data_IF_235418091785
#
_entry.id   IF_235418091785
#
_cell.length_a   1.000
_cell.length_b   1.000
_cell.length_c   1.000
_cell.angle_alpha   90.00
_cell.angle_beta   90.00
_cell.angle_gamma   90.00
#
_symmetry.space_group_name_H-M   'P 1'
#
loop_
_entity.id
_entity.type
_entity.pdbx_description
1 polymer ?
#
# COMPACT_ATOMS: atom_id res chain seq x y z
N UNK A 1 16.66 -5.94 -6.46
CA UNK A 1 15.69 -7.16 -6.32
C UNK A 1 14.29 -6.63 -6.53
N UNK A 2 14.05 -7.04 -7.25
CA UNK A 2 12.23 -7.11 -7.40
C UNK A 2 11.51 -7.59 -7.22
N UNK A 3 10.48 -6.54 -6.80
CA UNK A 3 9.00 -7.17 -6.30
C UNK A 3 7.60 -6.60 -6.46
N UNK A 4 6.85 -7.03 -5.76
CA UNK A 4 5.88 -7.38 -6.40
C UNK A 4 4.73 -6.75 -5.19
N UNK A 5 4.28 -5.35 -5.54
CA UNK A 5 3.51 -5.28 -4.60
C UNK A 5 1.59 -5.40 -5.05
N UNK A 6 0.92 -5.71 -4.54
CA UNK A 6 -0.64 -5.73 -5.09
C UNK A 6 -1.09 -5.07 -3.81
N UNK A 7 -2.46 -4.59 -3.86
CA UNK A 7 -2.99 -4.01 -3.10
C UNK A 7 -4.85 -4.12 -3.19
N UNK A 8 -5.37 -3.87 -2.48
CA UNK A 8 -7.13 -3.94 -2.48
C UNK A 8 -7.52 -2.70 -1.45
N UNK A 9 -8.70 -2.23 -2.22
CA UNK A 9 -9.10 -1.13 -0.89
C UNK A 9 -10.86 -1.64 -1.08
N UNK A 10 -11.29 -2.04 0.17
CA UNK A 10 -12.78 -2.32 0.31
C UNK A 10 -13.59 -1.70 -0.69
N UNK A 11 -14.49 -2.09 -1.67
CA UNK A 11 -15.53 -2.01 -2.74
C UNK A 11 -14.98 -1.54 -3.92
N UNK A 12 -13.53 -1.55 -3.85
CA UNK A 12 -12.79 -0.98 -5.35
C UNK A 12 -11.89 -2.18 -5.62
N UNK A 13 -11.35 -2.14 -7.21
CA UNK A 13 -10.49 -3.36 -7.60
C UNK A 13 -9.36 -3.30 -6.81
N UNK A 14 -8.70 -4.48 -6.86
CA UNK A 14 -7.58 -4.97 -6.50
C UNK A 14 -6.37 -4.58 -7.99
N UNK A 15 -5.16 -3.60 -7.81
CA UNK A 15 -4.30 -3.52 -8.14
C UNK A 15 -2.86 -4.08 -8.08
N UNK A 16 -2.25 -4.01 -8.76
CA UNK A 16 -0.82 -4.47 -8.56
C UNK A 16 0.21 -3.17 -9.25
N UNK A 17 1.61 -3.18 -8.87
CA UNK A 17 2.73 -2.67 -9.35
C UNK A 17 4.14 -3.46 -8.99
N UNK A 18 5.41 -3.38 -9.81
CA UNK A 18 6.04 -4.36 -9.88
C UNK A 18 7.26 -3.67 -10.17
N UNK A 19 8.55 -4.03 -9.42
CA UNK A 19 9.52 -2.81 -8.80
C UNK A 19 10.57 -3.11 -8.52
N UNK A 20 11.79 -2.51 -8.04
CA UNK A 20 12.83 -2.79 -6.95
C UNK A 20 13.08 -1.67 -6.15
N UNK A 21 12.08 -0.44 -5.88
CA UNK A 21 12.34 0.74 -5.00
C UNK A 21 11.15 0.93 -4.45
N UNK A 22 11.81 0.49 -3.47
CA UNK A 22 10.77 0.59 -2.17
C UNK A 22 9.80 2.16 -1.86
N UNK A 23 10.45 3.07 -1.66
CA UNK A 23 9.88 4.30 -1.75
C UNK A 23 9.09 4.67 -3.32
N UNK A 24 9.66 3.77 -4.15
CA UNK A 24 8.96 4.22 -5.14
C UNK A 24 7.33 3.40 -5.46
N UNK A 25 7.68 2.26 -4.79
CA UNK A 25 6.44 1.59 -4.60
C UNK A 25 5.16 2.57 -2.84
N UNK A 26 5.76 2.64 -2.45
CA UNK A 26 5.12 3.58 -1.46
C UNK A 26 4.15 4.83 -2.09
N UNK A 27 4.55 5.59 -2.96
CA UNK A 27 5.01 6.26 -3.43
C UNK A 27 3.73 6.10 -4.60
N UNK A 28 3.86 5.37 -5.42
CA UNK A 28 2.40 4.13 -5.85
C UNK A 28 1.25 4.33 -5.35
N UNK A 29 1.72 3.63 -4.32
CA UNK A 29 0.75 3.39 -3.50
C UNK A 29 -0.27 4.42 -3.05
N UNK A 30 0.46 5.34 -2.54
CA UNK A 30 -0.32 6.81 -1.52
C UNK A 30 -1.06 7.51 -3.14
N UNK A 31 -0.17 7.58 -4.26
CA UNK A 31 -1.12 8.14 -5.53
C UNK A 31 -2.30 7.58 -5.75
N UNK A 32 -2.69 6.51 -5.92
CA UNK A 32 -3.38 5.48 -6.49
C UNK A 32 -4.71 5.29 -5.43
N UNK A 33 -4.40 5.20 -4.11
CA UNK A 33 -4.99 4.84 -2.59
C UNK A 33 -6.04 6.15 -2.54
N UNK A 34 -4.98 7.24 -2.65
CA UNK A 34 -5.58 8.77 -2.39
C UNK A 34 -5.97 9.21 -3.22
N UNK A 35 -5.94 8.78 -4.63
CA UNK A 35 -6.84 9.70 -5.71
C UNK A 35 -8.35 8.85 -5.44
N UNK A 36 -8.59 7.12 -5.49
CA UNK A 36 -9.64 6.93 -4.93
C UNK A 36 -10.43 7.41 -3.53
N UNK A 37 -9.41 7.59 -2.59
CA UNK A 37 -10.17 8.09 -1.22
C UNK A 37 -10.61 9.70 -1.96
N UNK A 38 -10.47 10.05 -2.88
CA UNK A 38 -10.40 11.83 -3.05
C UNK A 38 -11.37 11.72 -4.02
N UNK A 39 -12.02 10.57 -4.45
CA UNK A 39 -13.20 10.38 -5.31
C UNK A 39 -14.23 9.23 -4.48
N UNK A 40 -14.06 9.46 -3.99
CA UNK A 40 -15.00 8.35 -3.07
C UNK A 40 -16.54 9.29 -2.37
N UNK A 41 -16.28 10.27 -2.06
CA UNK A 41 -17.70 10.94 -1.81
C UNK A 41 -17.73 11.16 -0.14
N UNK A 42 -16.44 11.12 0.42
CA UNK A 42 -15.61 11.09 1.42
C UNK A 42 -15.58 12.90 1.87
N UNK A 43 -16.03 13.15 2.86
CA UNK A 43 -15.57 14.72 3.65
C UNK A 43 -14.54 14.75 3.84
N UNK A 44 -14.12 16.12 3.47
CA UNK A 44 -12.68 16.38 3.87
C UNK A 44 -11.91 15.35 5.14
N UNK A 45 -12.34 15.55 6.26
CA UNK A 45 -12.17 15.24 7.83
C UNK A 45 -11.87 13.28 7.58
N UNK A 46 -12.62 12.99 7.24
CA UNK A 46 -13.03 11.48 6.89
C UNK A 46 -11.86 11.11 5.92
N UNK A 47 -11.53 11.95 4.65
CA UNK A 47 -10.21 11.63 4.54
C UNK A 47 -9.44 11.65 4.70
N UNK A 48 -8.65 12.58 5.37
CA UNK A 48 -7.93 13.36 6.58
C UNK A 48 -7.80 11.90 7.28
N UNK A 49 -9.03 11.27 8.34
CA UNK A 49 -8.41 10.41 8.98
C UNK A 49 -8.12 9.12 8.26
N UNK A 50 -8.63 8.67 7.02
CA UNK A 50 -8.21 7.98 6.56
C UNK A 50 -6.96 7.32 5.73
N UNK A 51 -6.16 8.83 5.64
CA UNK A 51 -4.79 8.98 5.15
C UNK A 51 -3.47 8.49 6.40
N UNK A 52 -4.36 9.31 7.87
CA UNK A 52 -3.41 9.07 8.64
C UNK A 52 -3.34 7.83 9.12
N UNK A 53 -5.13 7.14 9.32
CA UNK A 53 -5.29 6.07 10.04
C UNK A 53 -4.92 4.08 9.43
N UNK A 54 -5.23 4.65 8.07
CA UNK A 54 -5.09 3.54 7.19
C UNK A 54 -3.92 3.13 6.69
N UNK A 55 -3.83 4.27 5.73
CA UNK A 55 -3.00 4.64 4.57
C UNK A 55 -1.25 5.09 4.82
N UNK A 56 -1.11 5.66 5.86
CA UNK A 56 0.47 6.36 6.82
C UNK A 56 0.98 4.58 7.44
N UNK A 57 -0.17 3.97 7.62
CA UNK A 57 1.01 2.61 8.64
C UNK A 57 0.75 1.87 7.72
N UNK A 58 0.71 1.82 6.37
CA UNK A 58 0.70 0.48 5.38
C UNK A 58 1.85 0.75 4.87
N UNK A 59 2.39 2.38 4.20
CA UNK A 59 3.61 3.24 3.98
C UNK A 59 4.88 2.45 5.11
N UNK A 60 4.44 3.19 6.25
CA UNK A 60 5.97 2.87 6.95
C UNK A 60 5.93 1.23 6.93
N UNK A 61 5.10 0.40 6.70
CA UNK A 61 5.07 -0.68 6.91
C UNK A 61 6.02 -1.01 5.15
N UNK A 62 5.71 -0.67 4.36
CA UNK A 62 6.30 -0.82 2.98
C UNK A 62 8.09 -0.69 3.47
N UNK A 63 8.59 0.89 3.99
CA UNK A 63 9.46 1.09 3.92
C UNK A 63 10.32 0.66 4.83
N UNK A 64 9.35 0.02 5.79
CA UNK A 64 10.34 -1.29 7.09
C UNK A 64 10.30 -2.51 7.06
N UNK A 65 9.40 -3.03 7.84
CA UNK A 65 8.69 -4.52 7.58
C UNK A 65 8.60 -5.19 6.96
N UNK A 66 7.93 -4.61 5.85
CA UNK A 66 7.99 -5.45 4.48
C UNK A 66 8.99 -5.17 3.45
N UNK A 67 9.85 -4.17 3.48
CA UNK A 67 11.34 -4.51 2.85
C UNK A 67 12.11 -5.34 3.19
N UNK A 68 12.43 -5.35 4.52
CA UNK A 68 13.25 -6.41 5.39
C UNK A 68 13.03 -7.99 4.94
N UNK A 69 11.53 -8.36 5.27
CA UNK A 69 10.88 -9.36 4.40
C UNK A 69 11.06 -9.63 3.06
N UNK A 70 10.52 -8.71 2.65
CA UNK A 70 10.97 -9.10 0.70
C UNK A 70 12.67 -9.15 0.06
N UNK A 71 13.25 -8.24 1.13
CA UNK A 71 14.76 -8.60 0.79
C UNK A 71 15.57 -9.63 1.72
N UNK A 72 14.95 -10.76 2.65
CA UNK A 72 15.01 -12.12 3.56
C UNK A 72 14.50 -12.90 2.21
N UNK A 73 13.55 -12.83 1.15
CA UNK A 73 13.09 -13.38 0.29
C UNK A 73 11.93 -13.95 0.98
N UNK A 74 10.94 -13.17 1.50
CA UNK A 74 9.77 -13.40 2.58
C UNK A 74 8.41 -13.06 1.85
N UNK A 75 7.39 -13.03 1.71
CA UNK A 75 7.02 -11.62 1.55
C UNK A 75 5.90 -11.21 3.14
N UNK A 76 5.61 -10.18 2.38
CA UNK A 76 4.72 -9.61 3.98
C UNK A 76 3.75 -8.89 3.58
N UNK A 77 2.24 -8.98 4.40
CA UNK A 77 0.76 -8.49 4.47
C UNK A 77 0.76 -7.54 5.07
N UNK A 78 -0.07 -6.16 5.00
CA UNK A 78 -0.78 -5.54 6.45
C UNK A 78 -1.92 -5.10 5.92
N UNK A 79 -3.28 -5.36 6.77
CA UNK A 79 -4.83 -5.12 6.68
C UNK A 79 -4.36 -3.58 7.74
N UNK A 80 -4.82 -2.95 6.91
CA UNK A 80 -5.66 -1.88 7.78
C UNK A 80 -6.70 -0.74 7.67
N UNK A 81 -7.53 -1.19 8.23
CA UNK A 81 -8.98 -1.02 7.95
C UNK A 81 -9.54 -1.67 6.81
N UNK A 82 -9.92 -0.57 5.96
CA UNK A 82 -10.33 -0.68 4.53
C UNK A 82 -9.30 -1.32 3.05
N UNK A 83 -8.20 -1.07 3.52
CA UNK A 83 -6.80 -1.77 2.73
C UNK A 83 -6.02 -2.03 3.13
N UNK A 84 -6.19 -2.99 2.54
CA UNK A 84 -4.55 -4.49 2.26
C UNK A 84 -3.87 -4.56 1.38
N UNK A 85 -2.55 -4.74 1.54
CA UNK A 85 -1.24 -4.51 0.85
C UNK A 85 -0.76 -5.78 1.48
N UNK A 86 -0.21 -6.42 -0.04
CA UNK A 86 0.82 -7.67 -0.26
C UNK A 86 2.33 -7.52 -0.54
N UNK A 87 3.38 -7.23 -0.15
CA UNK A 87 4.34 -7.47 -0.79
C UNK A 87 5.27 -9.24 -1.21
N UNK A 88 5.29 -9.05 -2.47
CA UNK A 88 6.25 -10.52 -2.60
C UNK A 88 7.43 -10.50 -3.43
N UNK A 89 8.38 -11.13 -2.92
CA UNK A 89 9.62 -11.36 -4.01
C UNK A 89 9.12 -11.15 -5.31
N UNK A 90 9.82 -11.08 -6.21
CA UNK A 90 9.33 -11.66 -7.81
C UNK A 90 10.55 -12.59 -7.95
N UNK A 91 9.66 -13.65 -8.35
CA UNK A 91 10.93 -15.23 -8.43
C UNK A 91 11.71 -14.54 -9.62
#
# INVERSE_FOLDING_TARGET
MTFKMTWALVAEHADEWTGDDFSEAAAVLDERVGAAVSVSGMNPDAQAHFRETFLAPVRDGIAGAGRTAVETGQGWDKAAGPLLVVLTPAA
#
